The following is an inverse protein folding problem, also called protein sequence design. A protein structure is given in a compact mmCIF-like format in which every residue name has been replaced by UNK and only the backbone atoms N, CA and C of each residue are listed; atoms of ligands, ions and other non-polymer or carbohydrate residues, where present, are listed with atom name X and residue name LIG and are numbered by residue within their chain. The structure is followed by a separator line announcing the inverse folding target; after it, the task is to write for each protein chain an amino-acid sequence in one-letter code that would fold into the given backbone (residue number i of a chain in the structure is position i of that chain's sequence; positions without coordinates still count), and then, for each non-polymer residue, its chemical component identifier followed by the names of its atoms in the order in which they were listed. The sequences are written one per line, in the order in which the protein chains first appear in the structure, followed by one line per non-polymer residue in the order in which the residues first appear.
data_IF_000571371741
#
_entry.id   IF_000571371741
#
_cell.length_a   1.000
_cell.length_b   1.000
_cell.length_c   1.000
_cell.angle_alpha   90.00
_cell.angle_beta   90.00
_cell.angle_gamma   90.00
#
_symmetry.space_group_name_H-M   'P 1'
#
loop_
_entity.id
_entity.type
_entity.pdbx_description
1 polymer ?
#
# COMPACT_ATOMS: atom_id res chain seq x y z
N UNK A 1 19.47 -10.93 -3.87
CA UNK A 1 19.35 -9.28 -3.22
C UNK A 1 18.75 -9.01 -2.28
N UNK A 2 19.45 -7.91 -1.19
CA UNK A 2 19.24 -7.50 -0.03
C UNK A 2 18.52 -6.14 0.17
N UNK A 3 18.07 -5.20 -0.86
CA UNK A 3 17.35 -4.30 -0.82
C UNK A 3 16.20 -4.52 -1.89
N UNK A 4 15.02 -3.60 -1.66
CA UNK A 4 13.87 -3.35 -2.56
C UNK A 4 13.45 -2.06 -2.54
N UNK A 5 12.95 -1.94 -3.67
CA UNK A 5 11.98 -0.60 -3.62
C UNK A 5 10.91 -0.94 -4.14
N UNK A 6 9.91 -0.10 -3.64
CA UNK A 6 8.34 -0.62 -3.98
C UNK A 6 7.79 1.04 -3.96
N UNK A 7 7.16 0.77 -5.04
CA UNK A 7 6.34 1.96 -5.50
C UNK A 7 4.83 1.86 -6.45
N UNK A 8 4.08 2.47 -5.87
CA UNK A 8 2.88 2.18 -6.39
C UNK A 8 1.93 0.76 -6.30
N UNK A 9 2.84 0.60 -4.97
CA UNK A 9 2.15 -1.04 -4.65
C UNK A 9 1.14 -0.45 -3.71
N UNK A 10 0.17 -1.94 -3.55
CA UNK A 10 -0.94 -1.69 -2.78
C UNK A 10 -1.39 -2.85 -2.31
N UNK A 11 -2.42 -3.16 -1.42
CA UNK A 11 -2.88 -4.32 -0.70
C UNK A 11 -4.48 -4.48 -0.72
N UNK A 12 -5.24 -4.92 -2.11
CA UNK A 12 -6.42 -4.55 -2.68
C UNK A 12 -7.31 -4.97 -3.63
N UNK A 13 -6.67 -6.23 -4.06
CA UNK A 13 -8.27 -6.93 -5.22
C UNK A 13 -9.17 -6.94 -4.55
N UNK A 14 -9.55 -7.37 -3.32
CA UNK A 14 -11.00 -7.07 -2.39
C UNK A 14 -11.98 -5.60 -2.62
N UNK A 15 -11.10 -4.76 -2.69
CA UNK A 15 -11.69 -3.17 -2.05
C UNK A 15 -11.27 -2.71 -3.62
N UNK A 16 -10.70 -2.44 -4.39
CA UNK A 16 -10.95 -2.44 -6.17
C UNK A 16 -11.57 -3.22 -6.41
N UNK A 17 -12.03 -4.12 -6.28
CA UNK A 17 -13.11 -5.11 -7.06
C UNK A 17 -14.86 -4.70 -6.61
N UNK A 18 -14.66 -4.36 -4.96
CA UNK A 18 -15.60 -3.55 -4.64
C UNK A 18 -16.01 -2.04 -4.84
N UNK A 19 -14.91 -1.16 -5.57
CA UNK A 19 -15.25 -0.11 -5.78
C UNK A 19 -15.14 -0.12 -7.23
N UNK A 20 -14.93 -1.02 -7.79
CA UNK A 20 -15.11 -0.85 -9.14
C UNK A 20 -17.30 -0.68 -9.78
N UNK A 21 -16.80 0.65 -10.46
CA UNK A 21 -18.11 1.19 -11.35
C UNK A 21 -18.31 0.50 -12.41
N UNK A 22 -17.22 0.17 -13.44
CA UNK A 22 -17.38 0.03 -14.90
C UNK A 22 -15.84 -1.47 -14.83
N UNK A 23 -16.11 -2.25 -16.11
CA UNK A 23 -17.72 -2.10 -17.08
C UNK A 23 -18.52 -2.83 -16.50
N UNK A 24 -19.55 -2.58 -16.81
CA UNK A 24 -20.84 -2.41 -16.75
C UNK A 24 -21.50 -3.87 -17.42
N UNK A 25 -22.03 -4.73 -17.21
CA UNK A 25 -22.45 -6.13 -18.45
C UNK A 25 -24.25 -5.96 -17.78
N UNK A 26 -24.47 -6.21 -19.25
CA UNK A 26 -26.29 -6.09 -19.14
C UNK A 26 -26.73 -7.52 -18.06
N UNK A 27 -27.69 -7.04 -17.32
CA UNK A 27 -27.98 -7.98 -16.70
C UNK A 27 -29.17 -8.94 -17.41
N UNK A 28 -28.93 -10.40 -17.72
CA UNK A 28 -29.88 -11.26 -18.13
C UNK A 28 -31.21 -11.69 -17.63
N UNK A 29 -31.43 -11.00 -16.39
CA UNK A 29 -32.97 -10.59 -15.87
C UNK A 29 -33.29 -9.81 -15.88
N UNK A 30 -33.11 -8.25 -17.20
CA UNK A 30 -33.21 -7.07 -17.43
C UNK A 30 -33.35 -6.41 -15.71
N UNK A 31 -33.27 -5.03 -16.26
CA UNK A 31 -32.98 -4.27 -15.25
C UNK A 31 -31.68 -3.35 -15.64
N UNK A 32 -30.82 -2.99 -14.30
CA UNK A 32 -30.25 -2.34 -14.82
C UNK A 32 -28.49 -3.00 -15.02
N UNK A 33 -27.62 -2.57 -15.41
CA UNK A 33 -26.70 -3.04 -15.78
C UNK A 33 -26.12 -3.77 -14.35
N UNK A 34 -25.30 -4.45 -14.44
CA UNK A 34 -24.29 -5.03 -13.43
C UNK A 34 -23.13 -4.53 -13.65
N UNK A 35 -22.46 -3.48 -12.33
CA UNK A 35 -21.17 -3.66 -12.32
C UNK A 35 -20.31 -4.37 -11.90
N UNK A 36 -18.58 -4.61 -11.57
CA UNK A 36 -18.08 -5.44 -11.15
C UNK A 36 -18.96 -5.90 -9.77
N UNK A 37 -19.31 -5.12 -8.83
CA UNK A 37 -19.53 -5.59 -7.64
C UNK A 37 -21.07 -6.07 -7.48
N UNK A 38 -22.07 -5.91 -8.34
CA UNK A 38 -23.23 -6.69 -8.24
C UNK A 38 -22.43 -8.18 -9.16
N UNK A 39 -21.97 -8.27 -9.89
CA UNK A 39 -21.69 -9.37 -10.63
C UNK A 39 -20.97 -10.56 -9.46
N UNK A 40 -20.09 -9.39 -8.83
CA UNK A 40 -19.85 -10.43 -7.88
C UNK A 40 -20.65 -11.04 -6.77
N UNK A 41 -21.25 -10.30 -6.33
CA UNK A 41 -22.27 -10.87 -5.58
C UNK A 41 -23.07 -11.55 -6.05
N UNK A 42 -24.15 -11.55 -7.27
CA UNK A 42 -24.62 -12.75 -7.86
C UNK A 42 -23.61 -13.79 -8.33
N UNK A 43 -22.35 -14.01 -8.47
CA UNK A 43 -21.37 -15.17 -8.35
C UNK A 43 -21.16 -15.49 -7.50
N UNK A 44 -21.31 -14.93 -6.10
CA UNK A 44 -21.03 -15.61 -4.63
C UNK A 44 -22.58 -16.33 -3.73
N UNK A 45 -23.70 -15.81 -5.00
CA UNK A 45 -25.09 -16.34 -4.53
C UNK A 45 -25.35 -15.52 -3.45
N UNK A 46 -24.75 -14.52 -2.74
CA UNK A 46 -25.13 -13.53 -1.59
C UNK A 46 -26.43 -12.94 -1.93
N UNK A 47 -27.19 -13.07 -0.09
CA UNK A 47 -28.34 -12.14 -0.71
C UNK A 47 -27.91 -10.92 -0.66
N UNK A 48 -29.13 -10.02 -1.52
CA UNK A 48 -29.15 -8.59 -1.91
C UNK A 48 -29.02 -7.86 -0.05
N UNK A 49 -29.94 -8.81 0.68
CA UNK A 49 -29.82 -8.00 1.97
C UNK A 49 -28.21 -7.77 2.84
N UNK A 50 -27.29 -8.48 2.12
CA UNK A 50 -25.92 -9.41 2.78
C UNK A 50 -25.03 -8.82 1.51
N UNK A 51 -24.79 -7.42 1.81
CA UNK A 51 -23.45 -6.72 0.50
C UNK A 51 -22.48 -7.04 0.72
N UNK A 52 -21.88 -7.36 -0.53
CA UNK A 52 -20.67 -8.03 -0.09
C UNK A 52 -19.83 -6.54 0.20
N UNK A 53 -18.79 -6.97 1.09
CA UNK A 53 -17.77 -5.95 2.13
C UNK A 53 -16.60 -7.11 2.16
N UNK A 54 -15.32 -5.79 2.62
CA UNK A 54 -13.48 -6.01 2.30
C UNK A 54 -13.52 -7.75 3.44
N UNK A 55 -14.50 -7.65 4.07
CA UNK A 55 -14.01 -8.87 5.25
C UNK A 55 -15.31 -9.91 5.02
N UNK A 56 -15.37 -9.91 3.83
CA UNK A 56 -16.55 -11.00 2.83
C UNK A 56 -15.98 -12.16 3.71
N UNK A 57 -16.05 -13.55 3.94
CA UNK A 57 -15.35 -14.92 3.91
C UNK A 57 -15.01 -15.41 2.35
N UNK A 58 -15.85 -14.98 1.22
CA UNK A 58 -15.62 -14.97 0.01
C UNK A 58 -14.92 -14.61 -0.93
N UNK A 59 -14.76 -13.51 -0.45
CA UNK A 59 -14.50 -12.16 -1.32
C UNK A 59 -12.42 -12.44 -0.24
N UNK A 60 -12.31 -12.67 1.02
CA UNK A 60 -11.29 -13.00 1.64
C UNK A 60 -11.11 -14.43 0.72
N UNK A 61 -11.93 -15.74 0.54
CA UNK A 61 -10.82 -16.45 0.03
C UNK A 61 -10.79 -16.57 -1.79
N UNK A 62 -11.54 -15.72 -2.31
CA UNK A 62 -10.78 -15.24 -3.56
C UNK A 62 -9.77 -14.48 -3.61
N UNK A 63 -9.74 -13.53 -3.01
CA UNK A 63 -8.50 -12.74 -2.83
C UNK A 63 -7.22 -14.01 -2.31
N UNK A 64 -7.39 -14.82 -1.33
CA UNK A 64 -5.88 -16.13 -1.14
C UNK A 64 -5.42 -16.58 -2.75
N UNK A 65 -6.44 -17.15 -3.52
CA UNK A 65 -6.04 -17.67 -4.36
C UNK A 65 -6.08 -17.13 -6.31
N UNK A 66 -6.43 -16.02 -6.31
CA UNK A 66 -6.41 -14.89 -7.28
C UNK A 66 -5.19 -13.97 -6.96
N UNK A 67 -4.88 -13.04 -5.69
CA UNK A 67 -3.98 -12.62 -5.89
C UNK A 67 -3.24 -13.27 -4.50
N UNK A 68 -2.33 -13.98 -5.15
CA UNK A 68 -1.38 -15.04 -4.34
C UNK A 68 -0.09 -14.07 -3.81
N UNK A 69 -0.18 -12.89 -4.82
CA UNK A 69 0.81 -12.03 -4.07
C UNK A 69 0.35 -10.72 -3.71
N UNK A 70 -0.79 -11.04 -2.69
CA UNK A 70 -1.46 -9.51 -2.68
C UNK A 70 -0.50 -9.20 -1.05
N UNK A 71 -0.36 -7.63 -1.45
CA UNK A 71 0.78 -7.01 -0.03
C UNK A 71 0.54 -7.37 1.36
N UNK A 72 -1.07 -7.42 1.45
CA UNK A 72 -1.82 -7.95 2.81
C UNK A 72 -1.55 -9.16 3.18
N UNK A 73 -0.82 -10.56 2.42
CA UNK A 73 -0.63 -12.00 2.96
C UNK A 73 0.64 -12.14 2.71
N UNK A 74 1.50 -10.90 2.15
CA UNK A 74 3.10 -11.10 1.61
C UNK A 74 3.84 -10.31 2.21
N UNK A 75 3.26 -8.85 2.37
CA UNK A 75 4.76 -7.73 3.08
C UNK A 75 5.39 -8.53 4.15
N UNK A 76 4.34 -9.17 4.84
CA UNK A 76 4.99 -9.49 6.26
C UNK A 76 6.75 -10.28 5.96
N UNK A 77 6.65 -11.04 4.43
CA UNK A 77 7.50 -12.20 4.64
C UNK A 77 8.72 -11.15 4.17
N UNK A 78 8.30 -10.39 3.39
CA UNK A 78 9.86 -9.32 3.17
C UNK A 78 10.57 -8.67 3.80
N UNK A 79 9.98 -8.70 4.93
CA UNK A 79 10.74 -8.58 6.58
C UNK A 79 10.25 -9.11 7.23
N UNK A 80 9.46 -9.18 8.10
CA UNK A 80 9.27 -9.30 9.38
C UNK A 80 9.13 -11.04 9.40
N UNK A 81 8.99 -11.77 8.72
CA UNK A 81 8.64 -13.31 8.49
C UNK A 81 9.23 -13.91 7.67
N UNK A 82 10.25 -13.87 7.25
CA UNK A 82 10.43 -13.88 5.89
C UNK A 82 11.17 -15.46 5.41
N UNK A 83 11.27 -16.40 4.61
CA UNK A 83 10.44 -17.55 4.49
C UNK A 83 12.19 -18.41 4.44
N UNK A 84 12.45 -19.73 4.87
CA UNK A 84 13.84 -20.21 4.99
C UNK A 84 14.66 -20.06 3.61
N UNK A 85 16.02 -19.84 3.68
CA UNK A 85 16.71 -19.55 2.52
C UNK A 85 16.32 -18.25 2.01
N UNK A 86 15.52 -17.45 2.80
CA UNK A 86 15.21 -16.25 1.60
C UNK A 86 15.78 -14.74 2.73
N UNK A 87 17.04 -14.34 2.51
CA UNK A 87 16.57 -13.09 3.89
C UNK A 87 15.67 -12.07 3.74
N UNK A 88 15.61 -11.52 5.41
CA UNK A 88 14.92 -9.88 4.53
C UNK A 88 15.72 -8.83 4.63
N UNK A 89 14.97 -8.30 3.73
CA UNK A 89 15.20 -7.27 2.80
C UNK A 89 15.57 -5.58 3.14
N UNK A 90 16.24 -5.40 3.00
CA UNK A 90 16.39 -3.52 3.24
C UNK A 90 14.86 -3.13 2.16
N UNK A 91 13.48 -1.94 2.61
CA UNK A 91 12.60 -1.56 2.07
C UNK A 91 12.48 0.05 1.82
N UNK A 92 12.65 0.80 0.81
CA UNK A 92 12.61 2.15 0.63
C UNK A 92 11.06 1.88 -0.41
N UNK A 93 9.63 2.29 0.72
CA UNK A 93 8.84 2.10 -0.42
C UNK A 93 8.15 3.17 -0.56
N UNK A 94 6.69 3.60 -1.45
CA UNK A 94 6.57 4.93 -1.84
C UNK A 94 4.88 4.87 -1.86
N UNK A 95 4.67 6.02 -1.09
CA UNK A 95 3.16 6.34 -1.30
C UNK A 95 2.75 7.42 -1.13
N UNK A 96 2.66 7.59 -2.66
CA UNK A 96 1.70 9.43 -3.15
C UNK A 96 0.52 9.56 -2.82
N UNK A 97 0.25 10.91 -2.57
CA UNK A 97 -0.91 11.50 -2.46
C UNK A 97 -1.94 11.74 -3.69
N UNK A 98 -2.92 11.60 -3.87
CA UNK A 98 -3.90 10.85 -4.74
C UNK A 98 -3.53 10.21 -5.57
N UNK A 99 -3.08 9.17 -5.42
CA UNK A 99 -2.53 7.77 -6.50
C UNK A 99 -4.20 7.17 -6.57
N UNK A 100 -4.35 7.77 -7.81
CA UNK A 100 -5.52 6.95 -8.47
C UNK A 100 -5.89 5.21 -8.71
N UNK A 101 -4.54 4.79 -8.72
CA UNK A 101 -4.03 3.57 -8.87
C UNK A 101 -4.16 2.69 -7.87
N UNK A 102 -3.45 3.14 -7.03
CA UNK A 102 -3.08 2.85 -5.45
C UNK A 102 -3.76 3.62 -4.03
N UNK A 103 -4.57 3.25 -4.06
CA UNK A 103 -5.52 4.38 -3.17
C UNK A 103 -5.12 4.31 -1.86
N UNK A 104 -4.86 5.61 -1.37
CA UNK A 104 -3.98 5.59 0.25
C UNK A 104 -4.19 4.61 0.92
N UNK A 105 -5.54 3.46 1.61
CA UNK A 105 -5.47 2.91 2.27
C UNK A 105 -4.73 1.55 1.83
N UNK A 106 -4.76 1.50 0.70
CA UNK A 106 -3.75 -0.02 0.12
C UNK A 106 -2.34 0.20 0.44
N UNK A 107 -1.56 1.47 -0.05
CA UNK A 107 -0.66 1.91 0.02
C UNK A 107 -0.31 1.27 1.49
N UNK A 108 -1.04 2.28 2.71
CA UNK A 108 -0.78 2.34 3.67
C UNK A 108 -0.79 0.74 4.43
N UNK A 109 -1.84 -0.16 4.17
CA UNK A 109 -1.86 -1.57 4.23
C UNK A 109 -0.36 -2.46 4.27
N UNK A 110 0.04 -2.04 2.93
CA UNK A 110 1.30 -3.00 2.77
C UNK A 110 2.57 -1.70 3.70
N UNK A 111 2.64 -0.51 3.64
CA UNK A 111 3.35 0.08 4.48
C UNK A 111 3.52 -0.62 5.99
N UNK A 112 2.09 -0.81 6.65
CA UNK A 112 1.95 -1.48 7.75
C UNK A 112 2.35 -2.73 7.90
N UNK A 113 1.96 -3.59 6.75
CA UNK A 113 2.62 -4.84 6.94
C UNK A 113 4.18 -5.38 6.55
N UNK A 114 4.74 -4.01 5.90
CA UNK A 114 6.07 -4.22 5.91
C UNK A 114 6.54 -3.90 7.50
N UNK A 115 6.11 -2.94 8.15
CA UNK A 115 6.59 -2.34 9.67
C UNK A 115 7.45 -0.78 8.77
N UNK A 116 7.10 -0.36 8.00
CA UNK A 116 7.65 0.79 7.05
C UNK A 116 7.55 1.73 7.63
N UNK A 117 7.82 2.95 8.98
CA UNK A 117 7.60 3.97 9.47
C UNK A 117 7.80 5.09 8.28
N UNK A 118 6.98 6.03 8.27
CA UNK A 118 6.78 7.29 7.46
C UNK A 118 8.62 7.99 8.09
N UNK A 119 9.29 7.88 6.41
CA UNK A 119 10.32 8.37 6.80
C UNK A 119 10.34 9.98 6.40
N UNK A 120 10.76 11.00 7.26
CA UNK A 120 9.84 12.29 7.11
C UNK A 120 8.49 12.50 7.99
N UNK A 121 7.93 14.09 6.91
CA UNK A 121 6.79 13.95 7.87
C UNK A 121 5.73 13.21 7.14
N UNK A 122 4.35 12.77 7.84
CA UNK A 122 3.39 12.23 6.69
C UNK A 122 2.98 13.52 5.94
N UNK A 123 1.99 13.26 4.92
CA UNK A 123 1.32 14.32 4.41
C UNK A 123 -0.22 14.62 5.39
N UNK A 124 -0.25 13.97 6.16
CA UNK A 124 -1.56 14.11 7.02
C UNK A 124 -1.38 14.06 8.30
N UNK A 125 -1.53 15.28 8.79
CA UNK A 125 -0.96 14.79 10.31
C UNK A 125 -1.92 15.39 11.23
N UNK A 126 -2.26 15.32 12.54
CA UNK A 126 -2.99 15.49 13.08
C UNK A 126 -4.09 16.92 13.54
N UNK A 127 -5.05 17.20 13.43
CA UNK A 127 -6.22 16.76 13.80
C UNK A 127 -6.87 15.89 12.63
N UNK A 128 -7.24 15.13 12.99
CA UNK A 128 -7.48 14.23 12.11
C UNK A 128 -8.87 14.26 11.44
N UNK A 129 -9.75 14.90 12.11
CA UNK A 129 -11.53 15.74 11.67
C UNK A 129 -10.88 16.61 11.11
N UNK A 130 -9.77 17.01 10.80
CA UNK A 130 -10.01 18.40 9.51
C UNK A 130 -10.24 18.01 8.36
N UNK A 131 -10.20 16.55 8.00
CA UNK A 131 -9.92 16.16 6.53
C UNK A 131 -11.46 15.51 6.58
N UNK A 132 -11.78 15.98 5.44
CA UNK A 132 -13.31 15.80 5.33
C UNK A 132 -13.76 14.51 4.09
N UNK A 133 -12.47 14.05 3.35
CA UNK A 133 -11.99 12.91 2.33
C UNK A 133 -11.52 11.77 3.72
N UNK A 134 -12.78 10.51 2.77
CA UNK A 134 -12.40 9.49 4.02
C UNK A 134 -11.02 8.84 3.95
N UNK A 135 -10.17 8.57 2.79
CA UNK A 135 -8.95 8.46 2.38
C UNK A 135 -8.32 8.85 3.57
N UNK A 136 -8.02 10.45 2.93
CA UNK A 136 -7.02 11.20 3.99
C UNK A 136 -6.98 11.35 5.27
N UNK A 137 -8.83 11.04 6.13
CA UNK A 137 -8.98 11.21 7.51
C UNK A 137 -8.12 9.70 7.94
N UNK A 138 -8.32 8.59 6.79
CA UNK A 138 -7.50 7.19 7.45
C UNK A 138 -6.18 7.34 7.23
N UNK A 139 -5.92 8.25 6.71
CA UNK A 139 -4.09 8.25 6.48
C UNK A 139 -3.77 8.98 7.59
N UNK A 140 -4.24 9.93 8.32
CA UNK A 140 -3.93 11.03 9.51
C UNK A 140 -4.21 9.89 10.42
N UNK A 141 -4.89 9.04 10.37
CA UNK A 141 -5.72 8.04 11.58
C UNK A 141 -4.06 6.55 11.82
N UNK A 142 -3.52 6.78 10.59
CA UNK A 142 -1.86 5.75 10.57
C UNK A 142 -0.98 6.08 11.85
N UNK A 143 -0.86 7.44 11.54
CA UNK A 143 0.30 8.35 12.78
C UNK A 143 -0.43 8.45 13.85
N UNK A 144 -1.49 9.21 13.97
CA UNK A 144 -2.08 9.12 15.34
C UNK A 144 -2.53 7.64 15.76
N UNK A 145 -2.57 6.58 15.43
CA UNK A 145 -2.91 5.33 15.76
C UNK A 145 -1.33 4.77 16.05
N UNK A 146 -1.02 4.92 15.83
CA UNK A 146 0.99 4.68 16.01
C UNK A 146 1.08 3.21 15.24
N UNK A 147 0.37 3.42 14.27
CA UNK A 147 0.33 2.27 13.26
C UNK A 147 1.38 2.14 12.22
N UNK A 148 1.69 3.63 11.90
CA UNK A 148 2.58 4.03 10.47
C UNK A 148 3.57 5.36 11.71
N UNK A 149 4.52 5.06 12.58
CA UNK A 149 5.12 6.20 13.51
C UNK A 149 5.70 7.02 11.95
N UNK A 150 6.13 8.34 11.90
CA UNK A 150 6.98 8.50 11.86
C UNK A 150 9.03 8.92 11.82
N UNK A 151 9.97 8.38 11.35
CA UNK A 151 11.21 9.02 11.83
C UNK A 151 11.98 9.65 10.63
N UNK A 152 12.86 10.65 11.64
CA UNK A 152 13.23 11.67 10.73
C UNK A 152 14.27 11.23 10.00
N UNK A 153 14.67 11.46 8.80
CA UNK A 153 15.89 11.37 8.11
C UNK A 153 16.82 12.06 8.25
N UNK A 154 18.03 11.38 7.94
CA UNK A 154 18.02 10.46 7.20
C UNK A 154 17.81 9.09 8.37
N UNK A 155 17.21 7.69 7.44
CA UNK A 155 17.24 6.88 8.24
C UNK A 155 18.38 5.82 8.05
N UNK A 156 18.70 4.97 8.75
CA UNK A 156 19.44 3.83 8.54
C UNK A 156 19.20 2.76 9.80
N UNK A 157 19.10 1.60 9.65
CA UNK A 157 19.19 0.82 10.82
C UNK A 157 17.80 0.72 11.53
N UNK A 158 16.77 1.40 11.09
CA UNK A 158 15.67 1.38 11.87
C UNK A 158 14.79 0.06 12.60
N UNK A 159 15.10 -1.16 11.74
CA UNK A 159 14.22 -2.18 11.93
C UNK A 159 14.97 -3.34 12.03
N UNK A 160 14.38 -4.84 12.35
CA UNK A 160 15.30 -5.82 12.32
C UNK A 160 16.49 -5.62 13.34
N UNK A 161 16.60 -4.86 14.35
CA UNK A 161 17.46 -4.68 15.81
C UNK A 161 18.42 -3.87 15.21
N UNK A 162 18.50 -3.23 14.35
CA UNK A 162 20.13 -2.63 13.78
C UNK A 162 20.14 -3.06 12.41
N UNK A 163 19.49 -3.91 11.92
CA UNK A 163 20.01 -4.67 10.76
C UNK A 163 19.31 -4.29 9.15
N UNK A 164 18.21 -3.91 9.57
CA UNK A 164 17.50 -3.63 8.29
C UNK A 164 16.90 -2.01 8.23
N UNK A 165 17.07 -1.50 7.28
CA UNK A 165 17.01 -0.10 7.06
C UNK A 165 15.05 -0.08 6.17
N UNK A 166 14.23 -0.06 6.82
CA UNK A 166 12.75 -0.11 6.34
C UNK A 166 11.68 1.32 6.15
N UNK A 167 11.56 1.62 5.48
CA UNK A 167 10.78 2.77 5.88
C UNK A 167 9.67 3.28 4.43
N UNK A 168 8.76 4.31 4.42
CA UNK A 168 7.84 4.38 3.87
C UNK A 168 7.91 5.91 3.21
N UNK A 169 8.33 6.53 2.35
CA UNK A 169 8.60 7.64 1.76
C UNK A 169 6.98 8.56 1.24
N UNK A 170 6.47 9.12 1.91
CA UNK A 170 4.80 9.56 1.35
C UNK A 170 4.96 11.28 1.07
N UNK A 171 4.61 11.07 -0.51
CA UNK A 171 5.05 12.80 -1.00
C UNK A 171 3.56 13.39 -1.98
N UNK A 172 3.74 14.61 -2.01
CA UNK A 172 2.19 15.29 -2.65
C UNK A 172 2.78 14.69 -3.98
N UNK A 173 1.89 14.56 -5.27
CA UNK A 173 1.94 14.30 -6.31
C UNK A 173 2.02 15.81 -6.89
N UNK A 174 3.06 15.80 -7.80
CA UNK A 174 3.21 17.03 -8.84
C UNK A 174 2.22 17.58 -9.18
N UNK A 175 2.02 18.82 -9.55
CA UNK A 175 1.05 19.46 -10.13
C UNK A 175 1.05 18.91 -11.24
N UNK A 176 -0.68 18.25 -11.85
CA UNK A 176 -0.79 18.04 -12.91
C UNK A 176 -0.52 16.41 -13.19
N UNK A 177 0.32 16.00 -12.21
CA UNK A 177 0.37 14.05 -12.03
C UNK A 177 -0.13 13.45 -11.45
N UNK A 178 0.07 12.20 -11.38
CA UNK A 178 -0.89 10.97 -10.54
C UNK A 178 -0.16 10.87 -9.26
N UNK A 179 -0.46 10.45 -8.34
CA UNK A 179 0.55 10.14 -7.23
C UNK A 179 1.55 8.72 -7.29
N UNK A 180 0.89 7.99 -8.16
CA UNK A 180 1.53 6.58 -8.49
C UNK A 180 2.86 6.77 -9.11
N UNK A 181 3.09 7.97 -9.71
CA UNK A 181 4.60 8.32 -10.00
C UNK A 181 5.43 8.87 -9.63
N UNK A 182 5.35 9.01 -7.95
CA UNK A 182 5.65 10.11 -7.15
C UNK A 182 7.51 9.30 -7.16
N UNK A 183 7.60 8.36 -7.33
CA UNK A 183 9.11 7.61 -7.07
C UNK A 183 10.08 8.04 -8.65
N UNK A 184 9.14 8.17 -9.64
CA UNK A 184 10.09 8.94 -10.83
C UNK A 184 10.14 9.76 -11.02
N UNK A 185 9.67 11.07 -9.76
CA UNK A 185 10.08 12.17 -9.95
C UNK A 185 11.70 12.30 -9.58
N UNK A 186 12.88 13.08 -10.47
CA UNK A 186 14.22 12.92 -10.30
C UNK A 186 14.80 13.11 -9.11
N UNK A 187 13.82 13.58 -8.36
CA UNK A 187 14.83 13.34 -6.63
C UNK A 187 14.93 12.06 -6.01
N UNK A 188 13.61 11.32 -6.14
CA UNK A 188 13.49 10.08 -6.14
C UNK A 188 13.89 9.36 -6.47
N UNK A 189 14.63 9.29 -7.68
CA UNK A 189 14.77 8.43 -8.78
C UNK A 189 16.49 8.50 -8.18
N UNK A 190 17.29 9.59 -7.90
CA UNK A 190 18.04 9.66 -7.40
C UNK A 190 18.37 9.04 -6.00
N UNK A 191 17.49 9.05 -5.07
CA UNK A 191 17.21 8.57 -3.62
C UNK A 191 17.35 7.23 -3.87
N UNK A 192 16.37 6.46 -4.51
CA UNK A 192 16.46 5.44 -4.94
C UNK A 192 17.63 4.71 -5.64
N UNK A 193 18.69 5.40 -6.47
CA UNK A 193 20.04 5.15 -6.64
C UNK A 193 20.83 5.12 -5.63
N UNK A 194 20.95 6.35 -4.69
CA UNK A 194 21.78 6.19 -3.33
C UNK A 194 21.37 5.07 -2.18
N UNK A 195 19.86 4.52 -2.31
CA UNK A 195 19.55 3.42 -1.76
C UNK A 195 20.36 2.33 -1.99
N UNK A 196 20.30 1.74 -3.36
CA UNK A 196 21.14 0.75 -3.91
C UNK A 196 22.13 0.47 -3.99
N UNK A 197 22.84 2.28 -4.25
CA UNK A 197 24.42 2.36 -4.18
C UNK A 197 24.76 1.49 -1.97
N UNK A 198 24.09 2.52 -1.49
CA UNK A 198 24.38 2.29 -0.28
C UNK A 198 24.10 1.02 0.49
N UNK A 199 23.38 0.36 -0.44
CA UNK A 199 22.82 -1.40 0.36
C UNK A 199 24.06 -1.94 -0.36
N UNK A 200 24.97 -2.12 -1.35
CA UNK A 200 25.92 -2.61 -2.00
C UNK A 200 27.10 -2.19 -1.37
N UNK A 201 27.35 -1.11 -0.75
CA UNK A 201 28.58 -0.50 -0.38
C UNK A 201 28.80 -0.55 1.37
N UNK A 202 27.71 -0.34 1.68
CA UNK A 202 27.92 -0.07 3.51
C UNK A 202 27.39 -1.44 4.42
N UNK A 203 26.41 -2.17 3.28
CA UNK A 203 25.67 -3.36 3.75
C UNK A 203 24.22 -2.66 4.47
N UNK A 204 24.32 -1.55 4.71
CA UNK A 204 22.94 -1.26 5.32
C UNK A 204 23.06 0.47 4.77
N UNK A 205 21.65 0.02 3.70
CA UNK A 205 21.29 1.67 3.25
C UNK A 205 21.00 2.51 3.88
N UNK A 206 21.16 4.20 3.73
CA UNK A 206 20.59 5.24 3.97
C UNK A 206 19.75 5.89 3.17
N UNK A 207 18.54 6.09 3.73
CA UNK A 207 17.92 7.07 3.07
C UNK A 207 17.88 8.23 3.48
N UNK A 208 18.35 9.22 2.72
CA UNK A 208 18.54 10.69 3.43
C UNK A 208 17.13 11.72 3.24
#
# INVERSE_FOLDING_TARGET
MRAAVLSGGGAKLPRTLLGKEEPKVENPAGGDPLAPRELLQLAFQERPDRPLDTPHPMLVLLNTFVNRSDADNTAPLIRRRPQGGVPAKHVLNYIGHVDSYSPLRAAGNLAIGLGAPIAGKNLFQPPCDDYTDENERIACGWTSGQWLPEVALPVTGNAGGGQLTVVTRMLPAPAGKDGHYVAFEPAEMTRIADFFESALTDKAPTVK
#
